data_IF_507391309622
#
_entry.id   IF_507391309622
#
_cell.length_a   1.000
_cell.length_b   1.000
_cell.length_c   1.000
_cell.angle_alpha   90.00
_cell.angle_beta   90.00
_cell.angle_gamma   90.00
#
_symmetry.space_group_name_H-M   'P 1'
#
loop_
_entity.id
_entity.type
_entity.pdbx_description
1 polymer ?
#
# COMPACT_ATOMS: atom_id res chain seq x y z
N UNK A 1 -45.30 37.10 29.66
CA UNK A 1 -45.37 36.11 30.10
C UNK A 1 -45.07 35.34 28.66
N UNK A 2 -43.34 35.25 28.73
CA UNK A 2 -43.54 34.68 27.23
C UNK A 2 -42.82 33.00 27.60
N UNK A 3 -43.84 32.16 27.33
CA UNK A 3 -43.64 30.63 27.39
C UNK A 3 -42.27 30.50 26.54
N UNK A 4 -40.55 30.19 27.16
CA UNK A 4 -40.27 29.20 26.34
C UNK A 4 -40.66 27.64 26.31
N UNK A 5 -40.92 27.02 25.30
CA UNK A 5 -40.70 26.09 24.33
C UNK A 5 -39.32 25.54 24.29
N UNK A 6 -39.08 24.68 25.58
CA UNK A 6 -37.88 24.33 25.03
C UNK A 6 -37.88 22.99 24.11
N UNK A 7 -37.21 23.38 22.82
CA UNK A 7 -36.98 21.98 21.67
C UNK A 7 -36.29 20.98 22.47
N UNK A 8 -36.67 19.74 22.48
CA UNK A 8 -35.41 18.90 22.59
C UNK A 8 -34.42 18.97 22.10
N UNK A 9 -33.09 18.86 22.39
CA UNK A 9 -31.73 19.47 21.69
C UNK A 9 -31.48 17.73 21.65
N UNK A 10 -31.66 17.07 20.34
CA UNK A 10 -31.83 15.83 19.90
C UNK A 10 -30.17 15.49 20.10
N UNK A 11 -29.90 14.71 20.82
CA UNK A 11 -28.35 14.55 20.89
C UNK A 11 -28.76 12.63 20.49
N UNK A 12 -28.60 12.07 19.74
CA UNK A 12 -28.32 10.90 19.21
C UNK A 12 -28.45 10.77 18.01
N UNK A 13 -27.57 10.09 17.09
CA UNK A 13 -27.11 9.32 15.68
C UNK A 13 -26.54 9.67 14.74
N UNK A 14 -25.77 11.14 14.39
CA UNK A 14 -25.00 11.02 13.25
C UNK A 14 -23.23 10.04 13.11
N UNK A 15 -23.40 9.39 14.42
CA UNK A 15 -21.87 8.41 14.19
C UNK A 15 -22.04 7.12 13.03
N UNK A 16 -23.08 7.12 12.28
CA UNK A 16 -22.79 5.38 11.06
C UNK A 16 -23.46 5.85 10.33
N UNK A 17 -23.14 7.14 9.38
CA UNK A 17 -23.19 6.95 7.96
C UNK A 17 -22.43 6.26 7.34
N UNK A 18 -22.66 5.13 6.60
CA UNK A 18 -21.75 4.58 5.79
C UNK A 18 -21.30 5.15 5.04
N UNK A 19 -19.97 4.74 5.00
CA UNK A 19 -19.03 5.40 4.11
C UNK A 19 -19.15 4.24 2.69
N UNK A 20 -20.12 4.80 1.73
CA UNK A 20 -20.96 4.21 0.65
C UNK A 20 -20.98 5.27 -0.43
N UNK A 21 -19.90 6.29 -0.17
CA UNK A 21 -19.57 6.96 -1.28
C UNK A 21 -18.63 6.69 -2.12
N UNK A 22 -19.15 5.42 -3.14
CA UNK A 22 -19.08 4.77 -4.59
C UNK A 22 -18.54 6.55 -5.28
N UNK A 23 -17.36 6.84 -4.94
CA UNK A 23 -17.05 7.81 -6.05
C UNK A 23 -16.93 7.58 -7.89
N UNK A 24 -16.91 8.35 -9.23
CA UNK A 24 -16.53 8.12 -9.86
C UNK A 24 -14.77 7.71 -10.12
N UNK A 25 -14.27 6.63 -10.67
CA UNK A 25 -13.29 6.82 -11.25
C UNK A 25 -12.93 8.07 -11.56
N UNK A 26 -11.54 8.77 -10.85
CA UNK A 26 -10.54 9.86 -11.48
C UNK A 26 -10.13 9.62 -12.96
N UNK A 27 -10.79 10.04 -13.89
CA UNK A 27 -10.46 9.89 -15.48
C UNK A 27 -9.11 10.20 -15.85
N UNK A 28 -8.92 12.15 -15.15
CA UNK A 28 -7.49 12.29 -15.68
C UNK A 28 -6.03 11.22 -15.16
N UNK A 29 -6.26 10.70 -13.71
CA UNK A 29 -5.57 10.31 -12.97
C UNK A 29 -5.27 8.99 -13.95
N UNK A 30 -6.54 8.19 -14.05
CA UNK A 30 -6.58 6.92 -14.84
C UNK A 30 -5.39 7.29 -16.22
N UNK A 31 -6.31 8.18 -17.08
CA UNK A 31 -5.41 8.46 -18.14
C UNK A 31 -4.39 8.73 -18.12
N UNK A 32 -3.37 9.25 -17.07
CA UNK A 32 -2.32 9.25 -16.78
C UNK A 32 -1.15 8.14 -16.63
N UNK A 33 -2.05 7.34 -15.90
CA UNK A 33 -1.60 5.75 -15.72
C UNK A 33 -1.34 4.85 -16.74
N UNK A 34 -2.24 5.15 -17.38
CA UNK A 34 -2.26 4.65 -18.66
C UNK A 34 -1.39 4.65 -20.12
N UNK A 35 -1.08 5.98 -19.94
CA UNK A 35 0.13 6.45 -20.66
C UNK A 35 1.10 6.30 -20.03
N UNK A 36 1.04 6.51 -18.77
CA UNK A 36 2.65 5.90 -18.35
C UNK A 36 3.22 4.90 -17.99
N UNK A 37 2.34 3.80 -18.58
CA UNK A 37 2.52 2.49 -18.59
C UNK A 37 2.93 2.12 -19.91
N UNK A 38 1.95 2.49 -20.92
CA UNK A 38 2.73 2.22 -21.91
C UNK A 38 4.01 3.07 -22.61
N UNK A 39 4.61 4.11 -21.95
CA UNK A 39 5.47 4.24 -22.40
C UNK A 39 6.85 3.63 -21.57
N UNK A 40 5.96 2.83 -20.46
CA UNK A 40 6.91 2.28 -19.92
C UNK A 40 7.22 0.93 -20.41
N UNK A 41 6.05 0.34 -21.19
CA UNK A 41 6.50 -0.68 -21.90
C UNK A 41 7.87 -0.79 -23.50
N UNK A 42 7.21 0.92 -24.02
CA UNK A 42 7.99 1.02 -25.09
C UNK A 42 9.86 0.96 -24.61
N UNK A 43 9.88 1.87 -23.49
CA UNK A 43 11.64 1.56 -22.89
C UNK A 43 11.62 0.12 -22.11
N UNK A 44 11.43 -0.41 -22.09
CA UNK A 44 11.70 -1.99 -21.70
C UNK A 44 12.01 -2.45 -22.99
N UNK A 45 10.84 -2.78 -24.37
CA UNK A 45 11.23 -2.71 -24.74
C UNK A 45 12.70 -2.28 -25.65
N UNK A 46 12.84 -1.34 -25.75
CA UNK A 46 14.00 -0.20 -26.13
C UNK A 46 15.08 -1.03 -25.63
N UNK A 47 15.62 -1.01 -24.04
CA UNK A 47 16.32 -0.96 -23.28
C UNK A 47 16.81 -2.17 -23.27
N UNK A 48 15.82 -3.40 -23.63
CA UNK A 48 16.32 -4.94 -23.62
C UNK A 48 16.47 -5.96 -24.55
N UNK A 49 16.02 -5.06 -25.79
CA UNK A 49 15.96 -6.25 -26.99
C UNK A 49 17.54 -6.41 -27.49
N UNK A 50 18.49 -5.79 -27.27
CA UNK A 50 19.86 -6.09 -27.34
C UNK A 50 20.29 -6.98 -26.34
N UNK A 51 19.56 -7.13 -25.23
CA UNK A 51 20.32 -7.92 -24.08
C UNK A 51 19.53 -9.41 -24.29
N UNK A 52 18.16 -9.44 -24.99
CA UNK A 52 16.90 -10.08 -25.24
C UNK A 52 17.51 -11.25 -26.39
N UNK A 53 18.08 -10.34 -27.07
CA UNK A 53 18.23 -11.54 -28.56
C UNK A 53 20.11 -12.22 -28.17
N UNK A 54 20.64 -11.62 -27.01
CA UNK A 54 22.11 -12.10 -26.74
C UNK A 54 21.80 -13.23 -25.65
N UNK A 55 20.77 -12.98 -24.79
CA UNK A 55 20.66 -13.93 -24.42
C UNK A 55 19.69 -15.21 -24.43
N UNK A 56 18.47 -14.83 -24.66
CA UNK A 56 17.32 -15.91 -24.62
C UNK A 56 17.08 -16.01 -26.17
N UNK A 57 17.67 -15.82 -26.98
CA UNK A 57 17.48 -16.10 -28.74
C UNK A 57 16.14 -15.45 -29.01
N UNK A 58 15.78 -14.53 -27.95
CA UNK A 58 14.01 -13.97 -28.46
C UNK A 58 14.15 -12.50 -27.76
N UNK A 59 14.40 -11.69 -28.57
CA UNK A 59 14.07 -9.94 -28.59
C UNK A 59 13.05 -9.61 -27.74
N UNK A 60 11.70 -10.56 -27.49
CA UNK A 60 10.65 -10.17 -27.30
C UNK A 60 10.17 -10.75 -25.70
N UNK A 61 11.34 -11.95 -25.00
CA UNK A 61 11.49 -12.18 -24.19
C UNK A 61 11.01 -11.30 -22.95
N UNK A 62 11.51 -9.92 -22.65
CA UNK A 62 11.31 -9.24 -21.85
C UNK A 62 10.19 -8.26 -22.03
N UNK A 63 10.10 -7.60 -23.11
CA UNK A 63 8.28 -7.11 -23.07
C UNK A 63 6.97 -8.20 -23.04
N UNK A 64 7.18 -9.07 -23.69
CA UNK A 64 5.54 -10.25 -23.63
C UNK A 64 5.66 -10.55 -22.40
N UNK A 65 6.80 -10.27 -21.12
CA UNK A 65 6.63 -10.84 -19.63
C UNK A 65 6.01 -9.52 -18.88
N UNK A 66 6.47 -8.52 -19.55
CA UNK A 66 5.99 -6.89 -19.13
C UNK A 66 4.54 -6.84 -19.49
N UNK A 67 4.34 -7.33 -20.73
CA UNK A 67 2.84 -6.82 -21.16
C UNK A 67 1.95 -7.68 -20.33
N UNK A 68 2.17 -9.37 -19.77
CA UNK A 68 1.62 -10.25 -19.31
C UNK A 68 1.28 -9.34 -17.64
N UNK A 69 2.13 -8.86 -17.04
CA UNK A 69 1.98 -8.08 -15.70
C UNK A 69 1.54 -6.99 -15.87
N UNK A 70 1.45 -5.75 -16.77
CA UNK A 70 0.97 -4.84 -16.86
C UNK A 70 -0.74 -5.17 -17.21
N UNK A 71 -1.09 -6.20 -18.32
CA UNK A 71 -2.41 -6.79 -18.23
C UNK A 71 -2.57 -7.51 -16.98
N UNK A 72 -2.64 -8.26 -16.04
CA UNK A 72 -2.65 -8.85 -14.73
C UNK A 72 -3.14 -7.74 -13.98
N UNK A 73 -2.21 -6.45 -14.19
CA UNK A 73 -2.42 -5.15 -13.11
C UNK A 73 -3.19 -4.12 -13.10
N UNK A 74 -3.49 -4.31 -15.19
CA UNK A 74 -4.97 -3.97 -15.36
C UNK A 74 -6.41 -4.45 -15.10
N UNK A 75 -6.01 -5.71 -15.31
CA UNK A 75 -7.28 -6.58 -14.73
C UNK A 75 -7.53 -6.09 -13.42
N UNK A 76 -6.65 -6.60 -12.27
CA UNK A 76 -6.60 -6.14 -10.43
C UNK A 76 -6.88 -5.18 -10.52
N UNK A 77 -6.75 -3.92 -11.56
CA UNK A 77 -6.88 -2.50 -10.89
C UNK A 77 -8.29 -2.23 -11.37
N UNK A 78 -9.07 -2.87 -12.85
CA UNK A 78 -10.44 -2.79 -12.91
C UNK A 78 -11.54 -3.71 -12.11
N UNK A 79 -11.17 -4.65 -11.70
CA UNK A 79 -11.64 -5.50 -10.82
C UNK A 79 -11.86 -4.99 -9.34
N UNK A 80 -10.86 -4.24 -9.02
CA UNK A 80 -10.99 -3.29 -7.42
C UNK A 80 -11.57 -2.35 -7.13
N UNK A 81 -11.89 -1.53 -8.57
CA UNK A 81 -12.56 -0.18 -8.57
C UNK A 81 -13.83 -0.92 -8.69
N UNK A 82 -14.49 -2.03 -9.02
CA UNK A 82 -15.55 -2.61 -9.18
C UNK A 82 -15.99 -3.28 -8.17
N UNK A 83 -15.33 -3.80 -7.96
CA UNK A 83 -15.86 -4.68 -6.23
C UNK A 83 -15.70 -3.87 -4.78
N UNK A 84 -14.32 -3.47 -4.77
CA UNK A 84 -13.72 -2.98 -3.25
C UNK A 84 -14.53 -2.09 -2.90
N UNK A 85 -15.08 -1.98 -1.97
CA UNK A 85 -15.93 -0.63 -0.92
C UNK A 85 -14.63 0.09 -0.03
N UNK A 86 -14.76 0.97 0.21
CA UNK A 86 -14.05 1.36 1.47
C UNK A 86 -13.98 0.69 3.17
N UNK A 87 -15.05 0.08 3.25
CA UNK A 87 -15.25 -0.77 4.10
C UNK A 87 -14.20 -1.81 3.97
N UNK A 88 -14.59 -2.64 2.54
CA UNK A 88 -13.47 -3.92 2.76
C UNK A 88 -12.02 -3.82 2.77
N UNK A 89 -11.78 -2.61 2.42
CA UNK A 89 -10.25 -1.93 2.23
C UNK A 89 -9.90 -1.79 3.77
N UNK A 90 -10.88 -1.01 5.05
CA UNK A 90 -10.48 -1.11 6.15
C UNK A 90 -9.98 -2.54 7.20
N UNK A 91 -10.82 -3.44 6.91
CA UNK A 91 -10.71 -5.15 6.91
C UNK A 91 -9.75 -5.62 6.37
N UNK A 92 -9.41 -5.48 5.24
CA UNK A 92 -8.23 -6.23 4.38
C UNK A 92 -6.64 -5.33 4.65
N UNK A 93 -6.98 -4.02 5.19
CA UNK A 93 -5.73 -3.20 6.16
C UNK A 93 -5.18 -4.36 7.04
N UNK A 94 -6.17 -4.83 8.16
CA UNK A 94 -5.12 -5.92 8.91
C UNK A 94 -4.41 -6.64 8.78
N UNK A 95 -5.52 -7.25 7.68
CA UNK A 95 -5.26 -8.40 7.39
C UNK A 95 -3.96 -8.97 6.38
N UNK A 96 -3.68 -7.45 5.46
CA UNK A 96 -2.40 -7.33 4.80
C UNK A 96 -1.23 -7.20 5.44
N UNK A 97 -1.30 -6.27 6.78
CA UNK A 97 -0.39 -5.94 7.45
C UNK A 97 -0.26 -7.24 8.27
N UNK A 98 -0.81 -7.89 9.01
CA UNK A 98 -0.28 -9.25 9.29
C UNK A 98 0.46 -10.14 8.08
N UNK A 99 -0.31 -9.93 6.86
CA UNK A 99 0.72 -11.00 6.11
C UNK A 99 1.65 -10.67 5.83
N UNK A 100 2.09 -9.05 5.52
CA UNK A 100 3.31 -8.38 5.42
C UNK A 100 4.11 -8.86 5.96
N UNK A 101 3.99 -8.55 7.72
CA UNK A 101 5.07 -8.78 8.39
C UNK A 101 5.29 -10.09 8.66
N UNK A 102 4.37 -11.28 8.57
CA UNK A 102 4.68 -12.72 8.25
C UNK A 102 6.02 -12.76 7.32
N UNK A 103 5.68 -11.74 5.89
CA UNK A 103 6.52 -12.05 4.64
C UNK A 103 7.96 -11.34 5.04
N UNK A 104 7.86 -10.58 5.47
CA UNK A 104 9.07 -10.14 6.15
C UNK A 104 10.31 -11.01 7.52
N UNK A 105 9.15 -11.53 8.18
CA UNK A 105 9.77 -12.18 8.75
C UNK A 105 9.99 -13.87 8.25
N UNK A 106 9.71 -14.23 7.10
CA UNK A 106 9.55 -15.18 6.11
C UNK A 106 11.13 -14.50 5.41
N UNK A 107 11.38 -13.69 4.97
CA UNK A 107 12.34 -13.65 4.17
C UNK A 107 13.94 -13.37 4.60
N UNK A 108 13.64 -12.85 5.67
CA UNK A 108 14.70 -13.16 6.74
C UNK A 108 15.27 -14.16 6.86
N UNK A 109 14.57 -15.76 7.19
CA UNK A 109 14.69 -16.88 7.27
C UNK A 109 15.15 -17.54 5.81
N UNK A 110 14.01 -17.36 4.70
CA UNK A 110 14.36 -18.35 3.99
C UNK A 110 14.29 -17.20 2.36
N UNK A 111 14.61 -16.12 2.40
CA UNK A 111 14.72 -14.97 1.03
C UNK A 111 16.45 -15.63 0.62
N UNK A 112 15.96 -15.07 -0.81
CA UNK A 112 17.17 -15.27 -1.71
C UNK A 112 17.66 -14.37 -1.70
N UNK A 113 18.77 -14.40 -2.11
CA UNK A 113 19.87 -12.86 -2.64
C UNK A 113 20.03 -12.88 -3.93
N UNK A 114 19.42 -13.38 -5.05
CA UNK A 114 19.32 -13.80 -6.62
C UNK A 114 20.44 -12.98 -6.84
N UNK A 115 21.90 -13.18 -6.40
CA UNK A 115 23.42 -12.73 -6.23
C UNK A 115 23.66 -11.32 -6.16
N UNK A 116 22.46 -10.43 -5.21
CA UNK A 116 22.72 -9.32 -5.12
C UNK A 116 22.98 -9.12 -3.72
N UNK A 117 23.70 -10.42 -2.49
CA UNK A 117 24.44 -10.26 -1.40
C UNK A 117 23.13 -10.04 -0.50
N UNK A 118 22.40 -9.55 -0.62
CA UNK A 118 21.11 -9.47 0.38
C UNK A 118 19.47 -10.66 0.45
N UNK A 119 19.50 -11.30 0.94
CA UNK A 119 18.24 -11.73 1.29
C UNK A 119 17.19 -10.94 1.42
N UNK A 120 16.59 -10.66 -0.38
CA UNK A 120 15.18 -9.83 -0.27
C UNK A 120 13.73 -10.06 -0.98
N UNK A 121 14.18 -11.07 -1.74
CA UNK A 121 13.44 -12.02 -2.66
C UNK A 121 12.76 -13.41 -2.45
N UNK A 122 11.55 -13.30 -2.15
CA UNK A 122 10.70 -14.42 -1.93
C UNK A 122 10.57 -15.01 -3.40
N UNK A 123 11.61 -16.08 -3.84
CA UNK A 123 11.42 -17.03 -4.80
C UNK A 123 10.95 -17.98 -5.05
N UNK A 124 9.94 -18.25 -5.66
CA UNK A 124 8.58 -18.90 -5.90
C UNK A 124 8.98 -19.69 -6.92
N UNK A 125 9.69 -19.84 -7.85
CA UNK A 125 10.57 -20.46 -8.52
C UNK A 125 9.99 -19.50 -10.20
N UNK A 126 8.65 -19.01 -10.27
CA UNK A 126 7.89 -18.66 -11.73
C UNK A 126 7.69 -17.29 -10.89
N UNK A 127 7.70 -16.60 -9.79
CA UNK A 127 7.51 -15.41 -9.47
C UNK A 127 8.21 -15.21 -8.51
N UNK A 128 9.08 -14.10 -8.21
CA UNK A 128 9.80 -13.55 -7.16
C UNK A 128 9.12 -12.13 -6.39
N UNK A 129 8.67 -12.93 -5.30
CA UNK A 129 7.98 -11.56 -4.66
C UNK A 129 8.89 -10.52 -3.98
N UNK A 130 8.68 -9.40 -3.66
CA UNK A 130 9.79 -8.67 -2.40
C UNK A 130 8.87 -8.29 -1.55
N UNK A 131 9.03 -8.61 -0.30
CA UNK A 131 7.73 -8.05 0.80
C UNK A 131 7.97 -6.98 1.24
N UNK A 132 8.99 -6.04 1.11
CA UNK A 132 9.43 -4.69 1.37
C UNK A 132 7.78 -3.60 0.47
N UNK A 133 7.84 -4.32 -0.52
CA UNK A 133 6.77 -3.90 -1.70
C UNK A 133 5.39 -3.61 -0.88
N UNK A 134 4.95 -4.97 -0.98
CA UNK A 134 3.69 -5.32 0.23
C UNK A 134 4.03 -4.39 1.54
N UNK A 135 4.90 -4.59 2.37
CA UNK A 135 5.05 -3.76 3.37
C UNK A 135 4.14 -2.50 3.45
N UNK A 136 5.06 -1.66 2.04
CA UNK A 136 5.24 -0.38 2.18
C UNK A 136 3.22 -0.32 1.85
N UNK A 137 2.56 -0.82 1.17
CA UNK A 137 0.89 -0.65 1.12
C UNK A 137 0.60 -0.76 2.29
N UNK A 138 1.02 -2.28 2.78
CA UNK A 138 -0.37 -2.89 4.16
C UNK A 138 0.21 -0.97 5.33
N UNK A 139 1.46 -1.00 5.68
CA UNK A 139 1.56 0.34 6.49
C UNK A 139 1.09 1.64 6.20
N UNK A 140 0.88 1.74 5.07
CA UNK A 140 0.10 2.81 4.69
C UNK A 140 -1.37 2.61 4.86
N UNK A 141 -2.16 1.63 4.61
CA UNK A 141 -3.66 1.61 4.86
C UNK A 141 -3.67 1.09 6.46
N UNK A 142 -2.67 0.32 7.19
CA UNK A 142 -3.27 0.12 9.10
C UNK A 142 -2.68 1.91 9.10
N UNK A 143 -2.00 2.42 8.92
CA UNK A 143 -1.61 4.27 9.44
C UNK A 143 -3.08 4.76 9.50
N UNK A 144 -3.70 4.70 8.09
CA UNK A 144 -5.25 5.26 7.48
C UNK A 144 -6.07 4.64 8.02
N UNK A 145 -6.28 3.58 8.77
CA UNK A 145 -7.15 2.80 9.81
C UNK A 145 -6.97 3.51 10.97
N UNK A 146 -5.96 3.38 11.45
CA UNK A 146 -5.43 3.85 12.71
C UNK A 146 -5.82 5.43 12.94
N UNK A 147 -5.61 5.78 12.08
CA UNK A 147 -5.86 7.62 11.93
C UNK A 147 -7.17 8.14 12.06
N UNK A 148 -8.25 6.67 11.23
CA UNK A 148 -9.65 6.92 11.30
C UNK A 148 -10.06 6.92 12.44
N UNK A 149 -9.64 5.85 13.18
CA UNK A 149 -10.63 5.34 14.33
C UNK A 149 -9.87 6.22 15.53
N UNK A 150 -8.76 6.44 15.58
CA UNK A 150 -8.35 7.45 16.60
C UNK A 150 -8.49 9.04 16.54
N UNK A 151 -9.69 9.02 15.36
CA UNK A 151 -9.93 10.56 14.90
C UNK A 151 -10.24 11.91 15.91
N UNK A 152 -10.69 11.24 17.12
CA UNK A 152 -11.31 12.19 18.30
C UNK A 152 -10.23 12.52 19.39
N UNK A 153 -9.52 11.11 19.46
CA UNK A 153 -7.91 11.15 20.26
C UNK A 153 -6.72 11.75 19.79
N UNK A 154 -6.63 12.14 18.19
CA UNK A 154 -5.82 12.71 17.59
C UNK A 154 -6.27 14.20 17.37
N UNK A 155 -7.56 14.66 17.70
CA UNK A 155 -7.98 15.84 17.36
C UNK A 155 -7.97 16.36 18.56
N UNK A 156 -7.58 15.24 19.67
CA UNK A 156 -8.15 16.33 21.53
C UNK A 156 -7.18 17.65 21.59
N UNK A 157 -8.00 18.63 22.11
CA UNK A 157 -7.29 19.75 22.28
C UNK A 157 -6.23 19.76 23.28
N UNK A 158 -6.21 18.58 24.12
CA UNK A 158 -4.89 18.44 25.44
C UNK A 158 -3.74 17.95 24.57
N UNK A 159 -2.53 19.32 24.01
CA UNK A 159 -2.11 19.47 22.98
C UNK A 159 -0.95 18.80 23.72
N UNK A 160 -0.78 17.94 24.79
CA UNK A 160 0.79 17.50 25.21
C UNK A 160 0.56 15.93 25.92
N UNK A 161 -0.90 15.62 26.19
CA UNK A 161 -0.66 14.43 27.18
C UNK A 161 -1.51 13.14 25.94
N UNK A 162 -2.93 13.12 25.48
CA UNK A 162 -3.20 12.00 24.86
C UNK A 162 -2.97 12.15 23.02
N UNK A 163 -3.23 13.77 22.30
CA UNK A 163 -3.05 13.80 20.70
C UNK A 163 -1.40 13.30 20.46
N UNK A 164 -0.77 13.85 21.33
CA UNK A 164 1.13 13.50 20.60
C UNK A 164 1.17 11.97 20.95
N UNK A 165 0.60 11.54 21.46
CA UNK A 165 0.74 9.69 22.07
C UNK A 165 0.24 8.97 20.96
N UNK A 166 -0.93 9.37 20.80
CA UNK A 166 -2.08 8.88 19.52
C UNK A 166 -1.88 9.08 18.07
N UNK A 167 -1.19 10.67 18.11
CA UNK A 167 -1.05 11.25 16.91
C UNK A 167 0.90 10.90 16.32
N UNK A 168 1.45 10.40 17.26
CA UNK A 168 2.61 10.72 16.99
C UNK A 168 3.44 9.06 17.20
N UNK A 169 3.38 9.12 18.55
CA UNK A 169 4.29 8.00 19.57
C UNK A 169 3.42 6.64 18.56
N UNK A 170 2.44 6.33 18.72
CA UNK A 170 2.11 4.78 18.68
C UNK A 170 1.95 4.99 17.05
N UNK A 171 2.04 5.43 15.84
CA UNK A 171 2.00 5.57 14.29
C UNK A 171 3.44 5.31 14.26
N UNK A 172 4.17 6.26 15.13
CA UNK A 172 5.80 6.06 14.93
C UNK A 172 6.25 5.00 15.53
N UNK A 173 5.53 4.40 16.44
CA UNK A 173 5.94 3.56 16.84
C UNK A 173 6.30 2.05 15.61
N UNK A 174 4.69 1.52 15.16
CA UNK A 174 4.55 0.66 13.82
C UNK A 174 5.67 1.18 12.92
N UNK A 175 5.49 2.50 12.48
CA UNK A 175 6.88 2.65 11.12
C UNK A 175 7.83 2.20 11.97
N UNK A 176 8.66 2.72 13.07
CA UNK A 176 10.04 2.09 13.35
C UNK A 176 9.92 0.89 13.28
N UNK A 177 9.26 -0.08 13.52
CA UNK A 177 9.09 -1.78 13.37
C UNK A 177 9.41 -2.10 12.29
N UNK A 178 9.02 -1.77 11.36
CA UNK A 178 8.64 -2.12 10.01
C UNK A 178 9.58 -1.55 9.12
N UNK A 179 10.43 -0.64 9.67
CA UNK A 179 11.97 -0.11 9.16
C UNK A 179 12.81 -0.55 9.89
N UNK A 180 12.44 -1.28 10.60
CA UNK A 180 13.44 -1.88 11.20
C UNK A 180 13.76 -3.20 10.63
N UNK A 181 12.68 -3.85 10.48
CA UNK A 181 12.49 -5.36 10.07
C UNK A 181 13.05 -5.21 8.56
N UNK A 182 12.48 -3.99 7.38
CA UNK A 182 13.05 -3.97 6.02
C UNK A 182 14.80 -3.64 6.29
N UNK A 183 14.77 -3.07 7.74
CA UNK A 183 16.39 -2.67 7.06
C UNK A 183 17.59 -3.81 7.65
N UNK A 184 16.59 -5.01 7.95
CA UNK A 184 17.22 -6.36 8.47
C UNK A 184 17.23 -7.19 7.41
N UNK A 185 16.38 -6.50 6.34
CA UNK A 185 16.80 -6.96 5.05
C UNK A 185 17.82 -6.55 3.76
N UNK A 186 18.49 -5.48 4.71
CA UNK A 186 19.63 -4.48 4.15
C UNK A 186 19.25 -3.73 3.25
N UNK A 187 17.60 -3.68 2.86
CA UNK A 187 16.82 -3.13 1.55
C UNK A 187 17.12 -1.35 2.07
N UNK A 188 17.89 -0.54 1.35
CA UNK A 188 18.49 0.59 2.16
C UNK A 188 17.45 1.93 1.16
N UNK A 189 16.99 1.28 -0.23
CA UNK A 189 16.29 2.55 -0.85
C UNK A 189 15.13 1.94 -0.55
N UNK A 190 14.02 0.87 0.16
CA UNK A 190 12.80 0.16 0.87
C UNK A 190 12.89 1.37 2.24
N UNK A 191 14.34 1.15 3.08
CA UNK A 191 14.09 1.95 4.62
C UNK A 191 13.76 3.57 4.26
N UNK A 192 14.31 3.97 3.01
CA UNK A 192 14.02 5.61 2.70
C UNK A 192 12.94 6.06 2.17
N UNK A 193 12.37 5.39 1.59
CA UNK A 193 10.73 5.61 1.06
C UNK A 193 9.47 5.38 2.48
N UNK A 194 9.94 4.21 2.94
CA UNK A 194 9.60 4.40 4.64
C UNK A 194 9.51 5.25 5.42
N UNK A 195 10.77 5.85 5.57
CA UNK A 195 11.57 6.69 6.60
C UNK A 195 11.27 8.45 6.39
N UNK A 196 11.02 8.44 4.96
CA UNK A 196 10.56 9.88 4.78
C UNK A 196 9.67 10.48 4.46
#
# INVERSE_FOLDING_TARGET
MAVRTSLPVASGGEEDAPLSVKGSPDIPMLLLTVILVLFGCVMVYSASAVYAEQYHHDSTYFIVRHLIFALIGAAAMFLIIRFCTPVFWQDFAVILFAISVLLLLAVLVVGDDLGSGAKRWLNFGFITLQPSEVAKLALVMILAKYMTKYRDKVRSEYRFGGSFLYGVVYPGMIIAAVAGLIALEHHISGLMIVGM
#
